data_IF_385341412294
#
_entry.id   IF_385341412294
#
_cell.length_a   1.000
_cell.length_b   1.000
_cell.length_c   1.000
_cell.angle_alpha   90.00
_cell.angle_beta   90.00
_cell.angle_gamma   90.00
#
_symmetry.space_group_name_H-M   'P 1'
#
loop_
_entity.id
_entity.type
_entity.pdbx_description
1 polymer ?
#
# COMPACT_ATOMS: atom_id res chain seq x y z
N UNK A 1 20.47 24.24 3.63
CA UNK A 1 19.41 23.32 3.60
C UNK A 1 18.56 23.26 3.22
N UNK A 2 18.11 21.96 3.25
CA UNK A 2 16.71 21.30 1.83
C UNK A 2 16.11 21.17 3.14
N UNK A 3 14.69 22.27 3.10
CA UNK A 3 14.09 22.25 3.97
C UNK A 3 13.33 20.91 4.33
N UNK A 4 13.20 20.67 5.50
CA UNK A 4 12.20 19.49 5.99
C UNK A 4 11.09 19.45 5.49
N UNK A 5 10.35 18.24 4.62
CA UNK A 5 9.29 18.17 4.22
C UNK A 5 8.23 18.20 5.21
N UNK A 6 7.32 19.27 5.27
CA UNK A 6 6.31 19.01 5.96
C UNK A 6 5.50 17.69 6.41
N UNK A 7 4.83 17.47 7.47
CA UNK A 7 4.37 16.56 7.57
C UNK A 7 2.89 16.23 7.28
N UNK A 8 2.40 16.84 6.39
CA UNK A 8 1.63 16.00 5.30
C UNK A 8 2.29 15.55 3.90
N UNK A 9 3.58 16.15 3.42
CA UNK A 9 4.09 15.56 2.15
C UNK A 9 4.73 14.43 2.34
N UNK A 10 5.41 14.25 3.66
CA UNK A 10 5.79 13.05 4.27
C UNK A 10 4.84 11.81 4.27
N UNK A 11 3.56 12.19 4.65
CA UNK A 11 2.75 11.16 4.95
C UNK A 11 2.43 10.83 3.90
N UNK A 12 2.18 11.41 2.85
CA UNK A 12 2.05 11.17 1.06
C UNK A 12 2.66 10.26 0.72
N UNK A 13 4.19 10.89 0.39
CA UNK A 13 5.31 9.77 0.12
C UNK A 13 5.46 8.50 1.15
N UNK A 14 4.88 8.07 2.21
CA UNK A 14 4.95 6.66 2.79
C UNK A 14 4.07 6.39 2.32
N UNK A 15 2.70 6.75 1.78
CA UNK A 15 1.32 6.27 1.51
C UNK A 15 1.80 5.58 -0.31
N UNK A 16 2.72 6.62 -0.79
CA UNK A 16 2.68 6.26 -2.08
C UNK A 16 4.38 5.18 -2.14
N UNK A 17 4.51 5.08 -1.51
CA UNK A 17 5.64 4.02 -1.38
C UNK A 17 5.58 2.50 -0.94
N UNK A 18 4.56 2.89 0.06
CA UNK A 18 3.88 1.47 0.58
C UNK A 18 3.06 0.95 -0.05
N UNK A 19 2.25 1.74 -1.11
CA UNK A 19 1.25 1.08 -2.29
C UNK A 19 2.11 0.42 -3.24
N UNK A 20 3.18 1.35 -3.70
CA UNK A 20 4.38 0.99 -5.13
C UNK A 20 5.07 0.01 -4.49
N UNK A 21 5.64 -0.47 -3.65
CA UNK A 21 6.86 -1.37 -3.07
C UNK A 21 6.01 -2.43 -2.63
N UNK A 22 4.93 -2.47 -1.89
CA UNK A 22 4.93 -3.69 -0.64
C UNK A 22 3.33 -4.00 -1.25
N UNK A 23 2.36 -3.36 -1.29
CA UNK A 23 1.04 -3.45 -1.25
C UNK A 23 0.67 -4.20 -2.60
N UNK A 24 1.21 -2.90 -3.36
CA UNK A 24 0.44 -3.73 -4.98
C UNK A 24 1.00 -4.82 -5.74
N UNK A 25 2.62 -4.84 -5.03
CA UNK A 25 3.09 -6.23 -5.64
C UNK A 25 2.51 -7.07 -5.05
N UNK A 26 2.42 -7.15 -3.51
CA UNK A 26 2.00 -8.04 -2.66
C UNK A 26 0.62 -8.76 -3.32
N UNK A 27 -0.77 -7.70 -3.43
CA UNK A 27 -2.00 -8.29 -4.14
C UNK A 27 -1.59 -9.00 -5.51
N UNK A 28 -0.86 -8.96 -6.70
CA UNK A 28 -0.49 -9.11 -7.64
C UNK A 28 0.59 -10.60 -7.41
N UNK A 29 1.31 -10.58 -6.36
CA UNK A 29 2.12 -11.91 -6.25
C UNK A 29 1.29 -12.97 -5.69
N UNK A 30 0.08 -12.60 -4.50
CA UNK A 30 -1.10 -13.01 -4.15
C UNK A 30 -1.82 -13.60 -5.50
N UNK A 31 -2.04 -13.08 -6.09
CA UNK A 31 -3.21 -12.94 -7.03
C UNK A 31 -4.50 -12.86 -6.52
N UNK A 32 -5.00 -12.80 -5.74
CA UNK A 32 -5.97 -12.35 -5.01
C UNK A 32 -6.57 -10.69 -4.28
N UNK A 33 -7.71 -10.55 -4.06
CA UNK A 33 -8.41 -9.23 -3.60
C UNK A 33 -7.73 -9.37 -2.45
N UNK A 34 -7.34 -10.24 -1.68
CA UNK A 34 -7.13 -10.22 -0.19
C UNK A 34 -5.39 -10.71 0.45
N UNK A 35 -4.82 -10.14 1.34
CA UNK A 35 -3.50 -11.02 1.82
C UNK A 35 -3.70 -10.96 3.61
N UNK A 36 -2.85 -11.21 4.17
CA UNK A 36 -2.61 -12.01 5.87
C UNK A 36 -1.75 -10.75 6.31
N UNK A 37 -1.78 -10.66 7.43
CA UNK A 37 -0.77 -9.67 8.32
C UNK A 37 0.04 -10.07 7.96
N UNK A 38 0.72 -11.14 8.11
CA UNK A 38 1.97 -12.52 7.96
C UNK A 38 3.00 -11.92 6.76
N UNK A 39 1.97 -12.33 5.44
CA UNK A 39 2.17 -11.61 4.36
C UNK A 39 2.79 -10.56 3.81
N UNK A 40 2.23 -9.61 3.98
CA UNK A 40 2.28 -8.03 4.60
C UNK A 40 3.93 -8.34 5.26
N UNK A 41 4.17 -8.55 6.56
CA UNK A 41 5.21 -8.34 7.29
C UNK A 41 5.93 -9.09 6.21
N UNK A 42 5.98 -9.97 5.89
CA UNK A 42 7.40 -10.55 5.35
C UNK A 42 7.72 -9.85 3.90
N UNK A 43 6.88 -9.56 3.63
CA UNK A 43 7.06 -8.64 2.00
C UNK A 43 7.68 -7.55 2.87
N UNK A 44 7.02 -6.65 3.61
CA UNK A 44 7.62 -5.43 4.28
C UNK A 44 9.05 -5.60 4.77
N UNK A 45 9.33 -7.00 5.31
CA UNK A 45 10.64 -6.99 6.15
C UNK A 45 11.31 -7.18 4.62
N UNK A 46 11.30 -7.86 3.55
CA UNK A 46 11.91 -8.63 2.53
C UNK A 46 12.50 -6.82 2.22
N UNK A 47 11.46 -5.68 1.32
CA UNK A 47 11.69 -4.96 0.78
C UNK A 47 12.64 -3.48 1.86
N UNK A 48 11.94 -3.72 3.11
CA UNK A 48 12.84 -2.77 4.00
C UNK A 48 14.57 -3.36 4.08
N UNK A 49 14.74 -4.43 4.38
CA UNK A 49 16.37 -5.08 4.17
C UNK A 49 16.66 -4.78 2.72
N UNK A 50 16.25 -4.85 1.37
CA UNK A 50 16.88 -4.65 0.01
C UNK A 50 16.62 -3.15 -0.17
N UNK A 51 16.06 -2.37 0.70
CA UNK A 51 16.07 -0.51 0.35
C UNK A 51 17.06 0.09 1.39
N UNK A 52 17.14 -0.93 2.44
CA UNK A 52 17.78 -0.36 3.51
C UNK A 52 16.94 0.62 3.86
N UNK A 53 15.73 0.68 4.34
CA UNK A 53 14.70 1.50 5.16
C UNK A 53 14.45 0.76 6.29
N UNK A 54 14.23 1.87 7.24
CA UNK A 54 13.71 1.19 8.59
C UNK A 54 11.74 1.07 8.60
N UNK A 55 11.82 -0.06 9.29
CA UNK A 55 10.49 -1.12 9.26
C UNK A 55 9.24 -0.27 9.41
N UNK A 56 9.51 0.89 10.13
CA UNK A 56 8.86 1.96 10.99
C UNK A 56 8.35 2.87 10.01
N UNK A 57 8.51 2.98 8.84
CA UNK A 57 8.05 4.07 8.23
C UNK A 57 7.12 3.15 7.13
N UNK A 58 6.81 1.96 7.22
CA UNK A 58 5.98 1.37 6.11
C UNK A 58 4.33 0.97 7.24
N UNK A 59 4.73 1.38 8.64
CA UNK A 59 3.67 0.90 9.27
C UNK A 59 2.61 2.10 9.54
N UNK A 60 3.04 3.01 9.04
CA UNK A 60 2.38 4.65 8.85
C UNK A 60 1.76 4.73 7.74
N UNK A 61 2.38 3.94 6.77
CA UNK A 61 1.72 4.18 5.49
C UNK A 61 0.68 3.13 4.85
N UNK A 62 0.67 2.21 6.11
CA UNK A 62 -0.48 0.76 5.90
C UNK A 62 -1.92 1.44 6.62
N UNK A 63 -1.50 2.17 7.90
CA UNK A 63 -2.96 2.70 8.28
C UNK A 63 -2.97 4.05 7.52
N UNK A 64 -2.24 4.67 6.87
CA UNK A 64 -3.28 5.45 6.15
C UNK A 64 -3.49 5.19 5.01
N UNK A 65 -3.29 3.65 4.24
CA UNK A 65 -4.03 3.42 3.16
C UNK A 65 -5.29 2.68 4.05
N UNK A 66 -5.52 2.74 4.87
CA UNK A 66 -6.82 2.20 5.15
C UNK A 66 -8.00 3.52 5.40
N UNK A 67 -7.21 4.32 5.99
CA UNK A 67 -7.56 5.87 6.01
C UNK A 67 -8.58 6.07 5.27
N UNK A 68 -7.78 6.16 3.81
CA UNK A 68 -8.23 6.21 2.37
C UNK A 68 -9.39 5.37 1.76
N UNK A 69 -9.68 4.62 2.54
CA UNK A 69 -10.79 3.08 1.95
C UNK A 69 -9.45 2.52 0.63
N UNK A 70 -8.75 2.76 0.56
CA UNK A 70 -7.78 1.79 -0.17
C UNK A 70 -7.53 0.12 -0.18
N UNK A 71 -7.61 0.16 1.32
CA UNK A 71 -7.52 -1.40 2.09
C UNK A 71 -8.43 -1.14 3.30
N UNK A 72 -9.13 -2.44 3.75
CA UNK A 72 -10.49 -2.62 4.46
C UNK A 72 -9.42 -3.72 5.42
N UNK A 73 -9.38 -4.08 6.64
CA UNK A 73 -9.11 -4.56 7.31
C UNK A 73 -9.86 -5.86 8.35
N UNK A 74 -10.38 -6.77 8.05
CA UNK A 74 -10.54 -7.85 9.08
C UNK A 74 -10.07 -8.91 9.99
N UNK A 75 -9.84 -8.58 11.00
CA UNK A 75 -8.97 -9.39 11.90
C UNK A 75 -7.74 -9.33 11.18
N UNK A 76 -7.33 -10.57 11.00
CA UNK A 76 -6.07 -10.57 10.26
C UNK A 76 -5.54 -10.45 9.26
N UNK A 77 -6.44 -10.24 7.65
CA UNK A 77 -7.22 -10.00 6.65
C UNK A 77 -7.15 -8.72 6.07
N UNK A 78 -5.96 -8.64 5.26
CA UNK A 78 -6.10 -6.98 4.45
C UNK A 78 -7.11 -7.30 2.90
N UNK A 79 -8.11 -6.72 2.65
CA UNK A 79 -8.42 -6.40 1.28
C UNK A 79 -8.23 -5.26 0.52
N UNK A 80 -8.36 -5.19 -0.73
CA UNK A 80 -8.30 -4.20 -1.79
C UNK A 80 -9.56 -3.77 -1.83
N UNK A 81 -9.89 -2.48 -2.14
CA UNK A 81 -11.08 -1.70 -2.32
C UNK A 81 -11.41 -2.57 -4.01
N UNK A 82 -12.64 -3.09 -3.77
CA UNK A 82 -13.29 -3.86 -5.18
C UNK A 82 -13.18 -2.57 -6.62
N UNK A 83 -12.65 -1.85 -6.72
CA UNK A 83 -12.44 -0.91 -7.61
C UNK A 83 -11.41 -1.18 -8.73
N UNK A 84 -10.60 -2.07 -7.19
CA UNK A 84 -9.20 -2.02 -8.20
C UNK A 84 -8.93 -3.27 -8.42
N UNK A 85 -9.81 -4.34 -8.35
CA UNK A 85 -10.14 -6.03 -8.69
C UNK A 85 -9.86 -5.50 -10.41
N UNK A 86 -10.19 -5.37 -11.39
CA UNK A 86 -9.71 -5.46 -12.59
C UNK A 86 -8.64 -4.85 -13.04
N UNK A 87 -8.28 -3.99 -12.18
CA UNK A 87 -6.29 -3.56 -12.04
C UNK A 87 -5.53 -4.94 -11.73
N UNK A 88 -6.07 -5.53 -10.55
CA UNK A 88 -5.29 -6.76 -10.06
C UNK A 88 -5.38 -8.19 -11.62
N UNK A 89 -6.41 -8.29 -12.19
CA UNK A 89 -6.79 -9.26 -12.98
C UNK A 89 -6.01 -9.48 -14.55
N UNK A 90 -5.87 -7.88 -14.85
CA UNK A 90 -5.46 -7.36 -16.07
C UNK A 90 -4.19 -7.72 -15.56
N UNK A 91 -3.26 -7.71 -13.88
CA UNK A 91 -1.77 -7.55 -13.56
C UNK A 91 -1.45 -5.72 -14.55
N UNK A 92 -2.23 -4.94 -14.42
CA UNK A 92 -2.34 -4.17 -14.43
C UNK A 92 -1.16 -3.22 -13.63
N UNK A 93 -0.61 -1.88 -14.43
CA UNK A 93 -0.15 -0.92 -13.40
C UNK A 93 -1.34 -0.26 -12.53
N UNK A 94 -1.15 -0.10 -11.13
CA UNK A 94 -2.07 0.83 -10.20
C UNK A 94 -1.27 1.68 -9.65
N UNK A 95 -0.75 2.85 -9.62
CA UNK A 95 0.12 3.24 -9.11
C UNK A 95 -0.76 4.14 -7.71
N UNK A 96 -0.21 4.82 -6.72
CA UNK A 96 -1.31 5.34 -5.88
C UNK A 96 -2.24 6.51 -6.32
N UNK A 97 -2.11 7.17 -7.35
CA UNK A 97 -2.64 8.04 -7.62
C UNK A 97 -4.39 7.86 -8.31
N UNK A 98 -3.95 6.41 -9.06
CA UNK A 98 -4.89 5.55 -9.70
C UNK A 98 -5.82 5.18 -9.00
N UNK A 99 -5.25 4.20 -7.92
CA UNK A 99 -5.76 3.55 -6.66
C UNK A 99 -6.83 4.75 -5.72
N UNK A 100 -6.69 5.77 -5.40
CA UNK A 100 -6.89 7.01 -4.56
C UNK A 100 -7.77 7.74 -5.51
N UNK A 101 -7.97 7.75 -6.70
CA UNK A 101 -9.03 8.12 -8.07
C UNK A 101 -9.80 7.27 -7.97
N UNK A 102 -9.48 6.05 -8.56
CA UNK A 102 -10.96 4.88 -8.33
C UNK A 102 -11.68 5.02 -7.05
N UNK A 103 -10.93 4.87 -5.64
CA UNK A 103 -11.63 4.47 -4.77
C UNK A 103 -12.35 5.74 -4.22
N UNK A 104 -12.27 7.00 -4.55
CA UNK A 104 -12.85 8.29 -4.44
C UNK A 104 -14.03 8.98 -5.45
N UNK A 105 -14.04 8.09 -6.39
CA UNK A 105 -15.36 7.99 -7.41
C UNK A 105 -16.43 7.50 -7.05
N UNK A 106 -17.41 8.19 -6.72
CA UNK A 106 -18.44 7.37 -6.49
C UNK A 106 -19.61 6.76 -7.07
#
# INVERSE_FOLDING_TARGET
MLSEKGKHASATQNRRWVWSEIIWPLVLEVNDVSFTLKQFQNKRQKICQEQNVSINVPSRGLVSLMQKGILLKEGEIYSIHYRLIPYMRLKAKCDYSTAIHEVRIK
#
